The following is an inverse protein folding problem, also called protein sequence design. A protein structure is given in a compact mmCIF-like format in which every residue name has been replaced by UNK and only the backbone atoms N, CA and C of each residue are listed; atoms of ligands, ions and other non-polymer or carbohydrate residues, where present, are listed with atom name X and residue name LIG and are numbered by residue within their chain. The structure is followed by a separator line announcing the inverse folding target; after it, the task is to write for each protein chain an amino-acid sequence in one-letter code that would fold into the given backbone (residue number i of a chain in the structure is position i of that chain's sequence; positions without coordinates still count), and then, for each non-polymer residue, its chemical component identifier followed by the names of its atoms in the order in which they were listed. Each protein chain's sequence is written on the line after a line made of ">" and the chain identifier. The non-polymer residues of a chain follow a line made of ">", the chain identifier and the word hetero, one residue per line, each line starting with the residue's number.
data_IF_263045773524
#
_entry.id   IF_263045773524
#
_cell.length_a   1.000
_cell.length_b   1.000
_cell.length_c   1.000
_cell.angle_alpha   90.00
_cell.angle_beta   90.00
_cell.angle_gamma   90.00
#
_symmetry.space_group_name_H-M   'P 1'
#
loop_
_entity.id
_entity.type
_entity.pdbx_description
1 polymer ?
#
# COMPACT_ATOMS: atom_id res chain seq x y z
N UNK A 1 -5.40 -1.88 -19.39
CA UNK A 1 -5.73 -3.26 -20.32
C UNK A 1 -4.24 -3.80 -20.24
N UNK A 2 -3.30 -3.25 -19.38
CA UNK A 2 -1.83 -3.94 -19.73
C UNK A 2 -2.28 -4.73 -18.18
N UNK A 3 -2.68 -3.97 -17.19
CA UNK A 3 -3.03 -4.97 -15.73
C UNK A 3 -4.12 -6.00 -15.83
N UNK A 4 -4.95 -5.67 -17.04
CA UNK A 4 -5.73 -6.83 -17.45
C UNK A 4 -5.18 -8.71 -18.03
N UNK A 5 -4.15 -7.98 -19.04
CA UNK A 5 -3.49 -9.19 -19.90
C UNK A 5 -1.99 -9.26 -18.65
N UNK A 6 -1.18 -8.82 -18.38
CA UNK A 6 0.18 -8.81 -17.95
C UNK A 6 0.44 -8.48 -16.42
N UNK A 7 -1.23 -8.31 -15.69
CA UNK A 7 -0.80 -8.33 -13.88
C UNK A 7 -0.02 -9.09 -13.36
N UNK A 8 0.74 -10.03 -14.28
CA UNK A 8 1.65 -10.66 -13.11
C UNK A 8 3.27 -10.14 -13.09
N UNK A 9 3.53 -9.88 -14.29
CA UNK A 9 4.83 -9.18 -14.56
C UNK A 9 4.68 -7.75 -14.11
N UNK A 10 3.69 -7.03 -14.08
CA UNK A 10 3.68 -5.73 -14.17
C UNK A 10 3.67 -5.82 -11.91
N UNK A 11 3.24 -6.23 -11.65
CA UNK A 11 3.11 -6.38 -9.80
C UNK A 11 4.31 -7.20 -9.92
N UNK A 12 5.20 -8.08 -10.24
CA UNK A 12 6.41 -8.40 -10.20
C UNK A 12 7.87 -7.20 -10.14
N UNK A 13 7.34 -6.43 -11.17
CA UNK A 13 8.37 -5.42 -11.41
C UNK A 13 8.09 -3.98 -9.90
N UNK A 14 6.70 -4.04 -10.10
CA UNK A 14 6.46 -2.78 -8.76
C UNK A 14 6.89 -3.62 -7.29
N UNK A 15 6.93 -4.96 -7.31
CA UNK A 15 7.59 -5.38 -5.88
C UNK A 15 9.09 -5.36 -5.99
N UNK A 16 9.69 -5.36 -6.95
CA UNK A 16 11.01 -5.07 -7.25
C UNK A 16 11.19 -3.90 -6.80
N UNK A 17 10.48 -2.73 -7.55
CA UNK A 17 11.31 -1.36 -7.42
C UNK A 17 10.99 -1.43 -5.88
N UNK A 18 10.03 -1.46 -5.33
CA UNK A 18 9.27 -1.46 -4.07
C UNK A 18 11.23 -1.91 -3.16
N UNK A 19 11.42 -3.13 -3.44
CA UNK A 19 12.42 -4.18 -2.79
C UNK A 19 13.82 -2.86 -2.98
N UNK A 20 13.64 -2.40 -4.44
CA UNK A 20 14.70 -1.76 -4.60
C UNK A 20 15.03 -0.90 -3.90
N UNK A 21 14.21 -0.15 -3.15
CA UNK A 21 14.17 0.84 -2.12
C UNK A 21 14.72 0.47 -0.69
N UNK A 22 14.36 -0.59 -0.31
CA UNK A 22 14.54 -0.98 1.01
C UNK A 22 15.76 -0.46 1.38
N UNK A 23 17.31 -0.55 0.80
CA UNK A 23 18.19 -0.38 1.49
C UNK A 23 18.51 1.36 1.82
N UNK A 24 17.68 2.00 0.64
CA UNK A 24 17.80 3.60 1.63
C UNK A 24 16.98 3.79 2.30
N UNK A 25 15.32 3.19 2.35
CA UNK A 25 14.63 3.35 3.63
C UNK A 25 15.85 2.80 5.01
N UNK A 26 16.15 1.75 5.06
CA UNK A 26 17.16 1.17 6.12
C UNK A 26 18.33 2.11 6.35
N UNK A 27 18.94 2.92 5.32
CA UNK A 27 19.87 3.79 5.85
C UNK A 27 19.16 5.17 6.07
N UNK A 28 18.37 5.69 5.96
CA UNK A 28 17.24 6.76 6.50
C UNK A 28 17.03 6.35 7.80
N UNK A 29 16.81 5.10 8.19
CA UNK A 29 16.24 4.84 9.27
C UNK A 29 17.04 4.49 10.02
N UNK A 30 18.90 4.62 9.83
CA UNK A 30 19.48 4.42 11.14
C UNK A 30 20.66 5.84 10.85
N UNK A 31 20.15 6.87 10.38
CA UNK A 31 20.69 8.17 10.23
C UNK A 31 21.91 8.83 11.30
N UNK A 32 20.40 8.91 12.46
CA UNK A 32 20.23 9.51 13.60
C UNK A 32 21.04 8.40 14.79
N UNK A 33 20.56 7.21 14.57
CA UNK A 33 21.27 6.15 15.65
C UNK A 33 21.88 4.93 15.23
N UNK A 34 22.78 3.93 15.80
CA UNK A 34 22.59 2.80 15.20
C UNK A 34 21.27 2.28 15.79
N UNK A 35 21.29 0.98 14.62
CA UNK A 35 20.24 -0.10 14.84
C UNK A 35 20.07 -0.27 16.63
N UNK A 36 18.80 -0.42 16.90
CA UNK A 36 18.47 -0.87 18.02
C UNK A 36 17.78 -2.65 17.95
N UNK A 37 17.98 -2.95 19.47
CA UNK A 37 17.13 -4.20 19.05
C UNK A 37 15.34 -3.90 19.02
N UNK A 38 14.79 -2.92 19.34
CA UNK A 38 13.87 -1.87 20.19
C UNK A 38 13.17 -1.66 18.41
N UNK A 39 13.90 -1.44 17.29
CA UNK A 39 13.75 -1.23 16.14
C UNK A 39 13.70 -2.62 15.35
N UNK A 40 14.19 -3.70 15.74
CA UNK A 40 13.68 -4.67 14.79
C UNK A 40 12.53 -5.31 15.28
N UNK A 41 12.29 -5.44 16.52
CA UNK A 41 10.83 -5.54 17.19
C UNK A 41 9.59 -5.47 16.37
N UNK A 42 9.89 -3.79 16.31
CA UNK A 42 9.08 -2.52 15.53
C UNK A 42 8.67 -3.55 14.25
N UNK A 43 9.87 -4.00 13.31
CA UNK A 43 9.77 -4.00 12.14
C UNK A 43 9.15 -5.64 12.35
N UNK A 44 9.34 -6.31 12.78
CA UNK A 44 8.71 -7.97 12.95
C UNK A 44 7.49 -7.76 13.29
N UNK A 45 7.28 -6.76 14.36
CA UNK A 45 5.93 -6.56 14.71
C UNK A 45 5.01 -6.27 13.61
N UNK A 46 5.02 -5.08 13.03
CA UNK A 46 4.50 -4.10 12.02
C UNK A 46 4.75 -5.24 11.07
N UNK A 47 4.98 -6.06 10.12
CA UNK A 47 5.07 -6.90 9.40
C UNK A 47 4.12 -8.02 9.43
N UNK A 48 4.14 -8.48 10.61
CA UNK A 48 3.02 -9.40 11.03
C UNK A 48 1.95 -9.25 10.85
N UNK A 49 1.68 -8.17 12.13
CA UNK A 49 0.75 -7.29 12.24
C UNK A 49 -0.32 -6.92 11.06
N UNK A 50 0.77 -5.96 10.09
CA UNK A 50 -0.22 -5.41 9.04
C UNK A 50 -0.17 -6.63 8.03
N UNK A 51 0.06 -8.10 7.88
CA UNK A 51 0.10 -9.28 7.07
C UNK A 51 -1.48 -9.89 7.57
N UNK A 52 -0.94 -9.76 9.09
CA UNK A 52 -2.73 -10.72 8.95
C UNK A 52 -3.49 -9.60 8.95
N UNK A 53 -3.65 -8.20 9.17
CA UNK A 53 -4.75 -7.24 9.38
C UNK A 53 -5.08 -6.98 7.77
N UNK A 54 -4.38 -6.80 7.02
CA UNK A 54 -4.69 -7.01 5.65
C UNK A 54 -5.14 -8.45 4.72
N UNK A 55 -4.63 -9.45 5.01
CA UNK A 55 -5.13 -11.22 4.82
C UNK A 55 -6.59 -11.06 5.13
N UNK A 56 -6.72 -10.57 6.42
CA UNK A 56 -7.75 -10.94 7.53
C UNK A 56 -9.09 -10.00 7.21
N UNK A 57 -8.68 -8.73 6.54
CA UNK A 57 -9.55 -7.57 5.99
C UNK A 57 -10.46 -8.67 4.81
N UNK A 58 -9.70 -9.82 4.05
CA UNK A 58 -10.32 -10.42 2.59
C UNK A 58 -11.71 -11.37 3.62
N UNK A 59 -11.59 -11.45 4.60
CA UNK A 59 -12.61 -12.24 5.45
C UNK A 59 -13.91 -11.80 5.81
N UNK A 60 -13.23 -10.13 6.35
CA UNK A 60 -14.66 -8.95 7.14
C UNK A 60 -15.16 -9.03 5.87
N UNK A 61 -16.66 -9.97 5.87
CA UNK A 61 -17.72 -9.14 4.82
C UNK A 61 -19.12 -8.70 5.53
N UNK A 62 -18.27 -7.02 5.09
CA UNK A 62 -19.59 -6.58 5.71
C UNK A 62 -19.82 -5.03 4.82
N UNK A 63 -21.01 -5.43 4.27
CA UNK A 63 -21.77 -4.28 3.41
C UNK A 63 -22.08 -2.99 3.99
N UNK A 64 -21.91 -2.26 4.17
CA UNK A 64 -21.84 -0.77 4.57
C UNK A 64 -22.95 0.30 3.72
N UNK A 65 -23.85 0.57 4.15
CA UNK A 65 -25.11 1.52 3.49
C UNK A 65 -24.16 2.53 2.86
N UNK A 66 -24.37 3.13 1.87
CA UNK A 66 -23.87 4.27 0.98
C UNK A 66 -24.68 5.46 1.78
N UNK A 67 -24.23 6.15 2.88
CA UNK A 67 -24.27 7.72 3.86
C UNK A 67 -23.34 8.16 3.46
N UNK A 68 -23.51 9.26 4.24
CA UNK A 68 -22.56 10.25 4.31
C UNK A 68 -21.71 10.26 5.07
N UNK A 69 -21.59 9.58 6.11
CA UNK A 69 -20.91 9.17 7.52
C UNK A 69 -19.69 7.68 6.52
N UNK A 70 -20.38 7.13 5.49
CA UNK A 70 -19.78 5.85 5.47
C UNK A 70 -18.86 6.38 4.11
N UNK A 71 -19.15 7.81 3.45
CA UNK A 71 -18.22 7.78 2.60
C UNK A 71 -17.04 8.93 3.13
N UNK A 72 -17.13 9.46 4.31
CA UNK A 72 -16.23 9.85 5.02
C UNK A 72 -15.38 9.17 5.39
N UNK A 73 -15.50 8.00 5.69
CA UNK A 73 -14.67 6.33 6.12
C UNK A 73 -14.40 6.37 4.63
N UNK A 74 -15.00 6.35 3.36
CA UNK A 74 -14.16 5.75 2.20
C UNK A 74 -12.86 7.37 2.00
N UNK A 75 -13.34 8.33 2.01
CA UNK A 75 -12.72 8.89 1.91
C UNK A 75 -11.20 9.33 2.44
N UNK A 76 -11.02 8.71 3.64
CA UNK A 76 -9.94 8.49 5.04
C UNK A 76 -9.76 7.39 4.35
N UNK A 77 -10.40 6.28 4.15
CA UNK A 77 -9.60 4.89 3.48
C UNK A 77 -8.74 5.49 2.00
N UNK A 78 -9.72 6.13 1.16
CA UNK A 78 -8.59 6.26 -0.16
C UNK A 78 -7.50 7.11 -0.29
N UNK A 79 -7.33 8.31 1.35
CA UNK A 79 -6.30 9.09 1.83
C UNK A 79 -5.33 8.32 2.28
N UNK A 80 -5.30 7.29 3.16
CA UNK A 80 -4.70 5.98 3.52
C UNK A 80 -3.82 5.50 2.47
N UNK A 81 -4.44 5.19 1.67
CA UNK A 81 -3.82 4.08 0.51
C UNK A 81 -3.01 4.94 -0.07
N UNK A 82 -3.15 6.39 -0.51
CA UNK A 82 -2.23 7.37 -0.80
C UNK A 82 -0.76 7.36 0.20
N UNK A 83 -1.33 7.33 1.08
CA UNK A 83 -0.20 7.75 2.52
C UNK A 83 0.43 5.80 2.79
N UNK A 84 -0.16 4.98 2.79
CA UNK A 84 0.31 3.98 3.04
C UNK A 84 1.01 3.26 2.19
N UNK A 85 1.83 2.92 1.61
CA UNK A 85 2.52 2.14 0.57
C UNK A 85 2.05 0.46 0.43
N UNK A 86 1.51 0.58 -0.15
CA UNK A 86 0.64 -1.26 -0.76
C UNK A 86 -0.63 -1.22 -0.05
N UNK A 87 -1.29 -0.51 0.52
CA UNK A 87 -2.60 -0.33 0.51
C UNK A 87 -3.17 -0.31 -0.13
N UNK A 88 -4.33 -1.41 -0.85
CA UNK A 88 -5.26 -0.88 -2.12
C UNK A 88 -6.39 -0.51 -1.49
N UNK A 89 -6.99 1.08 -1.55
CA UNK A 89 -7.94 1.69 -1.05
C UNK A 89 -9.04 0.74 -1.40
N UNK A 90 -9.06 0.75 -2.84
CA UNK A 90 -10.02 -0.13 -3.39
C UNK A 90 -10.62 -1.39 -3.22
N UNK A 91 -10.00 -2.09 -3.01
CA UNK A 91 -10.24 -3.19 -2.35
C UNK A 91 -10.71 -2.90 -0.72
N UNK A 92 -10.27 -2.42 0.23
CA UNK A 92 -10.92 -2.32 1.35
C UNK A 92 -12.29 -1.61 1.33
N UNK A 93 -12.32 -0.59 0.13
CA UNK A 93 -14.28 -0.19 -0.29
C UNK A 93 -14.54 -1.08 -0.83
N UNK A 94 -14.56 -2.03 -2.00
CA UNK A 94 -14.73 -3.01 -1.84
C UNK A 94 -15.24 -4.37 -0.99
N UNK A 95 -14.25 -4.87 0.00
CA UNK A 95 -14.73 -5.29 1.13
C UNK A 95 -15.83 -4.87 1.75
N UNK A 96 -15.70 -3.24 2.29
CA UNK A 96 -16.92 -2.62 2.68
C UNK A 96 -17.98 -2.10 2.14
N UNK A 97 -18.35 -3.03 0.45
CA UNK A 97 -19.41 -2.48 -0.15
C UNK A 97 -19.61 -1.21 -0.91
N UNK A 98 -18.35 -0.21 -0.40
CA UNK A 98 -18.75 0.78 -0.45
C UNK A 98 -18.28 1.46 -2.07
N UNK A 99 -17.36 0.51 -2.51
CA UNK A 99 -17.29 1.15 -3.80
C UNK A 99 -17.96 1.42 -4.98
N UNK A 100 -18.82 0.00 -4.83
CA UNK A 100 -19.50 0.38 -6.12
C UNK A 100 -20.72 1.40 -5.95
N UNK A 101 -21.12 2.08 -4.72
CA UNK A 101 -22.24 3.32 -4.40
C UNK A 101 -21.25 4.72 -4.98
N UNK A 102 -19.93 4.51 -4.16
CA UNK A 102 -18.86 5.32 -4.86
C UNK A 102 -18.92 5.68 -6.33
N UNK A 103 -18.24 4.55 -6.83
CA UNK A 103 -18.42 4.62 -8.72
C UNK A 103 -19.53 5.38 -9.24
N UNK A 104 -20.88 5.05 -8.56
CA UNK A 104 -22.42 5.34 -8.99
C UNK A 104 -22.55 6.57 -8.37
N UNK A 105 -22.01 7.20 -7.86
CA UNK A 105 -21.75 8.92 -6.85
C UNK A 105 -21.20 9.60 -8.37
N UNK A 106 -19.81 8.96 -8.19
CA UNK A 106 -19.12 9.55 -9.30
C UNK A 106 -19.76 9.65 -10.60
N UNK A 107 -20.08 8.84 -11.25
CA UNK A 107 -21.06 8.86 -12.68
C UNK A 107 -21.83 9.68 -13.06
N UNK A 108 -22.47 9.81 -11.59
CA UNK A 108 -23.58 10.97 -11.95
C UNK A 108 -23.53 12.26 -11.04
N UNK A 109 -22.10 12.33 -11.17
CA UNK A 109 -21.77 13.97 -10.29
C UNK A 109 -22.19 14.19 -9.29
N UNK A 110 -22.71 13.08 -7.92
CA UNK A 110 -22.80 13.56 -6.77
C UNK A 110 -21.90 14.62 -6.06
N UNK A 111 -22.32 15.54 -6.20
CA UNK A 111 -21.31 16.48 -5.59
C UNK A 111 -21.37 16.60 -4.03
N UNK A 112 -22.55 16.05 -3.58
CA UNK A 112 -23.13 16.45 -2.07
C UNK A 112 -22.94 15.30 -1.20
N UNK A 113 -23.76 14.12 -1.80
CA UNK A 113 -23.69 12.80 -1.26
C UNK A 113 -22.45 12.03 -1.22
N UNK A 114 -21.90 12.35 -1.93
CA UNK A 114 -20.60 11.51 -2.55
C UNK A 114 -19.14 12.45 -2.98
N UNK A 115 -19.05 13.30 -3.45
CA UNK A 115 -17.62 13.68 -3.30
C UNK A 115 -17.19 14.25 -1.90
N UNK A 116 -18.11 15.72 -1.59
CA UNK A 116 -18.78 16.50 -0.86
C UNK A 116 -17.98 15.19 0.83
N UNK A 117 -18.12 14.47 0.66
CA UNK A 117 -17.70 13.71 2.28
C UNK A 117 -16.93 12.68 2.18
N UNK A 118 -16.53 12.00 0.56
CA UNK A 118 -15.38 11.95 0.19
C UNK A 118 -13.82 12.80 0.93
N UNK A 119 -13.96 13.73 0.05
CA UNK A 119 -12.92 14.86 -0.15
C UNK A 119 -13.16 15.37 1.38
N UNK A 120 -14.13 15.56 2.40
CA UNK A 120 -13.78 15.99 3.65
C UNK A 120 -13.13 14.78 4.17
N UNK A 121 -13.78 13.76 4.41
CA UNK A 121 -12.60 12.49 5.06
C UNK A 121 -10.84 11.79 4.77
N UNK A 122 -10.81 12.47 3.56
CA UNK A 122 -9.67 12.49 2.49
C UNK A 122 -8.63 13.68 3.27
N UNK A 123 -9.28 14.95 3.22
CA UNK A 123 -8.73 15.88 3.94
C UNK A 123 -8.16 15.91 4.97
N UNK A 124 -9.43 15.83 5.78
CA UNK A 124 -8.98 15.60 7.47
C UNK A 124 -8.14 14.62 7.90
N UNK A 125 -8.15 13.67 6.84
CA UNK A 125 -7.45 12.20 7.28
C UNK A 125 -5.81 12.73 6.72
N UNK A 126 -5.38 13.11 5.46
CA UNK A 126 -4.21 13.97 5.21
C UNK A 126 -3.94 14.76 6.14
N UNK A 127 -4.70 16.12 6.53
CA UNK A 127 -3.74 16.49 7.69
C UNK A 127 -3.87 15.91 9.48
N UNK A 128 -4.54 15.12 9.72
CA UNK A 128 -4.29 14.24 11.15
C UNK A 128 -3.16 13.89 10.87
N UNK A 129 -2.84 12.67 9.67
CA UNK A 129 -2.08 11.78 9.23
C UNK A 129 -0.39 12.79 8.85
N UNK A 130 -0.70 13.85 7.97
CA UNK A 130 0.49 14.65 8.88
C UNK A 130 1.70 15.06 9.82
N UNK A 131 0.54 15.24 10.43
CA UNK A 131 1.08 16.28 11.84
C UNK A 131 1.23 14.76 12.81
N UNK A 132 0.66 13.65 12.63
CA UNK A 132 1.19 12.49 13.49
C UNK A 132 2.32 11.87 13.04
N UNK A 133 2.53 12.02 11.46
CA UNK A 133 3.88 11.41 11.12
C UNK A 133 4.81 12.75 11.42
N UNK A 134 4.49 14.10 11.12
CA UNK A 134 5.98 14.69 11.61
C UNK A 134 6.23 14.88 13.40
N UNK A 135 5.44 14.25 13.84
CA UNK A 135 5.61 14.02 15.41
C UNK A 135 6.76 13.42 16.04
N UNK A 136 5.98 12.21 15.35
CA UNK A 136 6.15 10.59 15.05
C UNK A 136 7.89 10.46 14.74
N UNK A 137 8.04 11.24 13.05
CA UNK A 137 9.30 11.39 12.76
C UNK A 137 10.56 12.06 14.00
N UNK A 138 9.95 13.16 14.31
CA UNK A 138 10.69 14.37 15.18
C UNK A 138 10.98 12.78 16.24
N UNK A 139 10.54 12.71 16.91
CA UNK A 139 10.42 11.76 18.00
C UNK A 139 11.23 10.54 18.24
N UNK A 140 10.31 9.52 16.82
CA UNK A 140 11.01 8.45 16.94
C UNK A 140 11.27 8.04 15.53
N UNK A 141 12.05 8.43 15.04
CA UNK A 141 12.57 8.20 13.56
C UNK A 141 13.15 7.07 12.61
N UNK A 142 14.05 6.58 13.91
CA UNK A 142 14.17 5.36 13.40
C UNK A 142 12.67 3.79 13.75
N UNK A 143 12.65 3.91 14.55
CA UNK A 143 11.46 3.13 15.12
C UNK A 143 10.25 3.32 13.82
N UNK A 144 9.89 4.46 13.58
CA UNK A 144 9.04 4.88 12.55
C UNK A 144 9.33 4.24 10.85
N UNK A 145 10.68 4.67 10.74
CA UNK A 145 11.08 3.64 9.61
C UNK A 145 10.96 2.32 9.54
N UNK A 146 11.04 1.65 10.59
CA UNK A 146 11.13 0.46 10.50
C UNK A 146 9.47 -0.17 10.02
N UNK A 147 8.92 0.43 11.06
CA UNK A 147 7.13 0.15 10.91
C UNK A 147 7.09 0.59 9.67
N UNK A 148 7.42 2.00 8.69
CA UNK A 148 7.24 1.66 7.49
C UNK A 148 7.60 0.52 6.61
N UNK A 149 8.65 0.44 6.71
CA UNK A 149 9.60 -0.84 6.11
C UNK A 149 9.15 -2.17 6.35
N UNK A 150 7.99 -2.14 7.48
CA UNK A 150 7.46 -3.20 7.82
C UNK A 150 6.04 -3.69 7.03
N UNK A 151 5.38 -2.65 7.11
CA UNK A 151 4.10 -2.50 6.29
C UNK A 151 4.69 -2.95 4.79
N UNK A 152 5.70 -1.99 4.32
CA UNK A 152 5.93 -1.94 2.83
C UNK A 152 6.34 -3.74 2.14
N UNK A 153 6.77 -3.57 2.99
CA UNK A 153 7.15 -5.52 2.69
C UNK A 153 6.58 -5.94 3.01
N UNK A 154 5.20 -6.11 3.60
CA UNK A 154 4.40 -7.15 4.14
C UNK A 154 3.35 -6.95 3.06
N UNK A 155 2.90 -5.82 2.82
CA UNK A 155 2.23 -5.76 1.96
C UNK A 155 2.31 -5.75 0.39
N UNK A 156 3.53 -5.62 -0.02
CA UNK A 156 4.37 -5.94 -0.89
C UNK A 156 4.32 -7.74 -1.59
N UNK A 157 4.34 -8.56 -0.72
CA UNK A 157 4.70 -9.83 0.17
C UNK A 157 2.86 -10.62 -0.11
N UNK A 158 2.28 -9.80 0.21
CA UNK A 158 0.42 -9.93 -0.02
C UNK A 158 0.07 -9.89 -1.22
N UNK A 159 0.51 -8.42 -2.32
CA UNK A 159 0.07 -8.52 -3.51
C UNK A 159 0.74 -9.50 -4.40
N UNK A 160 1.77 -10.28 -4.25
CA UNK A 160 2.37 -11.50 -5.01
C UNK A 160 1.59 -12.97 -4.54
N UNK A 161 0.71 -12.67 -3.31
CA UNK A 161 0.33 -13.75 -2.90
C UNK A 161 -0.93 -14.10 -3.59
N UNK A 162 -1.51 -15.30 -4.19
CA UNK A 162 -2.82 -15.19 -4.98
C UNK A 162 -3.83 -15.69 -3.91
N UNK A 163 -5.07 -14.44 -4.41
CA UNK A 163 -6.31 -14.69 -2.62
C UNK A 163 -7.21 -14.75 -3.34
N UNK A 164 -7.95 -16.01 -3.45
CA UNK A 164 -9.47 -16.83 -4.29
C UNK A 164 -10.81 -15.87 -3.99
N UNK A 165 -10.64 -14.53 -2.65
CA UNK A 165 -11.69 -13.76 -2.11
C UNK A 165 -11.39 -12.71 -3.03
N UNK A 166 -9.99 -12.83 -3.47
CA UNK A 166 -10.00 -11.22 -4.30
C UNK A 166 -10.25 -11.36 -5.71
N UNK A 167 -11.27 -11.04 -6.83
CA UNK A 167 -11.22 -10.85 -8.19
C UNK A 167 -9.75 -10.39 -8.69
N UNK A 168 -8.95 -9.34 -8.10
CA UNK A 168 -7.75 -8.38 -8.47
C UNK A 168 -6.84 -9.06 -7.87
N UNK A 169 -6.84 -10.47 -7.52
CA UNK A 169 -5.56 -10.86 -6.78
C UNK A 169 -4.62 -11.53 -7.90
N UNK A 170 -3.28 -11.82 -7.68
CA UNK A 170 -2.46 -12.63 -9.25
C UNK A 170 -2.99 -13.65 -9.43
N UNK A 171 -3.12 -14.07 -10.62
CA UNK A 171 -2.98 -15.65 -10.63
C UNK A 171 -2.03 -15.95 -11.52
N UNK A 172 -1.65 -17.36 -10.80
CA UNK A 172 -0.29 -17.89 -11.53
C UNK A 172 -0.34 -19.48 -12.19
N UNK A 173 -2.09 -18.96 -12.80
CA UNK A 173 -2.55 -20.62 -13.50
C UNK A 173 -2.23 -20.02 -14.55
N UNK A 174 -2.19 -21.52 -15.19
CA UNK A 174 -1.43 -21.43 -16.92
C UNK A 174 0.08 -20.87 -17.37
N UNK A 175 0.80 -20.39 -16.36
CA UNK A 175 2.17 -19.75 -16.71
C UNK A 175 2.69 -21.21 -17.12
N UNK A 176 3.98 -20.32 -18.19
CA UNK A 176 4.59 -21.57 -18.88
C UNK A 176 6.25 -21.23 -18.32
N UNK A 177 7.39 -22.20 -18.69
CA UNK A 177 8.65 -21.62 -18.28
C UNK A 177 8.97 -20.23 -18.22
N UNK A 178 8.86 -20.10 -19.39
CA UNK A 178 8.64 -18.74 -20.36
C UNK A 178 8.25 -17.88 -19.50
N UNK A 179 7.30 -17.79 -19.33
CA UNK A 179 6.74 -17.05 -17.99
C UNK A 179 7.70 -16.25 -16.82
N UNK A 180 7.74 -17.41 -15.98
CA UNK A 180 8.71 -17.48 -14.65
C UNK A 180 9.85 -16.36 -14.90
N UNK A 181 10.16 -16.95 -16.30
CA UNK A 181 11.89 -16.20 -16.61
C UNK A 181 11.73 -14.53 -16.93
N UNK A 182 10.71 -14.14 -17.96
CA UNK A 182 10.16 -12.79 -18.18
C UNK A 182 9.82 -12.41 -16.80
N UNK A 183 9.16 -12.93 -15.16
CA UNK A 183 8.85 -12.46 -14.12
C UNK A 183 9.78 -12.12 -14.00
N UNK A 184 10.92 -12.86 -13.53
CA UNK A 184 12.28 -12.92 -13.35
C UNK A 184 12.87 -11.31 -13.81
N UNK A 185 12.89 -11.44 -14.98
CA UNK A 185 13.42 -10.60 -15.34
C UNK A 185 12.58 -9.38 -14.98
N UNK A 186 11.54 -9.04 -15.32
CA UNK A 186 10.92 -7.82 -14.83
C UNK A 186 10.97 -7.38 -13.17
N UNK A 187 10.98 -8.82 -12.41
CA UNK A 187 11.30 -8.20 -11.24
C UNK A 187 13.11 -7.40 -10.93
N UNK A 188 14.02 -7.98 -11.55
CA UNK A 188 15.53 -7.40 -11.60
C UNK A 188 15.41 -6.38 -12.41
N UNK A 189 14.79 -6.17 -13.44
CA UNK A 189 14.32 -4.82 -13.50
C UNK A 189 13.98 -3.98 -12.66
N UNK A 190 13.02 -3.85 -11.98
CA UNK A 190 12.18 -3.42 -10.98
C UNK A 190 13.19 -3.00 -9.92
N UNK A 191 14.01 -3.79 -9.61
CA UNK A 191 15.29 -3.87 -8.44
C UNK A 191 16.14 -2.53 -8.79
N UNK A 192 16.53 -2.61 -9.68
CA UNK A 192 17.46 -1.81 -10.57
C UNK A 192 16.95 -0.22 -10.37
N UNK A 193 15.51 -0.38 -11.12
CA UNK A 193 14.89 0.74 -11.03
C UNK A 193 14.32 1.36 -9.65
N UNK A 194 14.47 0.56 -8.77
CA UNK A 194 14.33 0.93 -7.30
C UNK A 194 15.85 1.87 -6.78
N UNK A 195 16.36 1.02 -7.11
CA UNK A 195 18.12 1.78 -6.51
C UNK A 195 18.21 2.99 -7.26
N UNK A 196 18.03 3.22 -8.24
CA UNK A 196 18.37 4.21 -9.62
C UNK A 196 18.23 5.00 -8.67
N UNK A 197 16.50 5.40 -9.10
CA UNK A 197 15.57 6.13 -7.91
C UNK A 197 16.01 6.62 -6.85
N UNK A 198 16.43 5.66 -5.80
CA UNK A 198 16.48 5.93 -4.57
C UNK A 198 18.38 6.57 -4.69
N UNK A 199 19.69 6.58 -5.08
CA UNK A 199 20.49 6.94 -5.45
C UNK A 199 20.57 8.45 -6.30
N UNK A 200 19.28 8.46 -6.91
CA UNK A 200 18.92 10.08 -7.39
C UNK A 200 18.80 10.73 -6.42
N UNK A 201 17.44 10.34 -5.57
CA UNK A 201 16.87 11.29 -4.39
C UNK A 201 18.24 11.52 -3.34
N UNK A 202 19.04 10.39 -3.27
CA UNK A 202 20.20 11.05 -2.12
C UNK A 202 21.21 11.55 -2.88
N UNK A 203 21.29 11.76 -4.15
CA UNK A 203 22.30 12.90 -5.23
C UNK A 203 21.64 14.43 -5.02
N UNK A 204 20.47 14.61 -4.71
CA UNK A 204 19.87 15.57 -5.02
C UNK A 204 18.94 16.17 -3.42
N UNK A 205 19.70 15.58 -2.59
CA UNK A 205 19.26 15.46 -1.04
C UNK A 205 20.63 16.29 -0.66
#
# INVERSE_FOLDING_TARGET
>A
YLLEHYQVYVLWSFAGAIIGTVPSLVKEANRDSERDKIDLIWFWTTFIVSGIALYGLNFVVGSLSASFLNFILAGSLLALGILVPGLSPSNLLLILGLYAPMLTGFKSFDLFGTFLPIGIGAVLTLIAFSKFMDYALRVYHSRVYHFIIGIVLSSTLLILLPNAGNPESISYTGLSIVSYVIIAFFFALGIWLGIWMSQLEEKYK
#
